data_IF_281357984608
#
_entry.id   IF_281357984608
#
_cell.length_a   1.000
_cell.length_b   1.000
_cell.length_c   1.000
_cell.angle_alpha   90.00
_cell.angle_beta   90.00
_cell.angle_gamma   90.00
#
_symmetry.space_group_name_H-M   'P 1'
#
loop_
_entity.id
_entity.type
_entity.pdbx_description
1 polymer ?
#
# COMPACT_ATOMS: atom_id res chain seq x y z
N UNK A 1 -14.09 -15.05 -20.84
CA UNK A 1 -14.63 -14.08 -20.19
C UNK A 1 -13.82 -13.38 -19.44
N UNK A 2 -13.53 -12.49 -19.08
CA UNK A 2 -11.85 -11.46 -18.40
C UNK A 2 -13.32 -11.26 -17.28
N UNK A 3 -12.48 -11.48 -16.23
CA UNK A 3 -13.15 -11.23 -14.70
C UNK A 3 -13.11 -9.99 -14.72
N UNK A 4 -14.08 -9.70 -13.74
CA UNK A 4 -14.49 -8.65 -13.42
C UNK A 4 -13.71 -8.09 -11.86
N UNK A 5 -13.06 -6.83 -11.75
CA UNK A 5 -11.96 -6.48 -10.49
C UNK A 5 -13.05 -4.92 -9.85
N UNK A 6 -13.59 -5.16 -8.57
CA UNK A 6 -13.75 -3.94 -7.64
C UNK A 6 -12.84 -3.69 -6.72
N UNK A 7 -12.10 -2.27 -7.08
CA UNK A 7 -11.49 -1.59 -6.22
C UNK A 7 -11.97 -0.75 -5.24
N UNK A 8 -12.25 -1.21 -3.85
CA UNK A 8 -13.12 -0.87 -2.51
C UNK A 8 -12.06 0.40 -2.27
N UNK A 9 -12.58 1.52 -2.25
CA UNK A 9 -11.79 2.78 -1.78
C UNK A 9 -10.92 3.03 -3.00
N UNK A 10 -11.12 3.90 -3.76
CA UNK A 10 -10.38 4.82 -4.96
C UNK A 10 -9.44 6.08 -4.14
N UNK A 11 -8.38 5.60 -3.48
CA UNK A 11 -7.63 6.76 -3.23
C UNK A 11 -6.39 7.22 -3.91
N UNK A 12 -5.19 7.25 -3.35
CA UNK A 12 -4.22 7.56 -4.29
C UNK A 12 -3.43 6.08 -4.61
N UNK A 13 -3.46 5.52 -4.27
CA UNK A 13 -3.25 4.12 -4.51
C UNK A 13 -3.93 3.58 -5.84
N UNK A 14 -5.34 3.83 -5.85
CA UNK A 14 -6.49 3.37 -6.80
C UNK A 14 -6.13 3.88 -8.63
N UNK A 15 -5.40 5.13 -8.18
CA UNK A 15 -4.95 5.30 -9.15
C UNK A 15 -3.81 5.45 -10.22
N UNK A 16 -3.19 4.37 -9.93
CA UNK A 16 -2.02 4.02 -10.19
C UNK A 16 -2.75 2.36 -10.87
N UNK A 17 -3.59 1.87 -9.83
CA UNK A 17 -3.92 0.43 -9.96
C UNK A 17 -4.99 0.67 -11.33
N UNK A 18 -5.89 1.62 -11.68
CA UNK A 18 -7.01 1.44 -12.35
C UNK A 18 -6.52 1.48 -13.39
N UNK A 19 -5.40 1.58 -14.22
CA UNK A 19 -5.47 1.95 -15.77
C UNK A 19 -4.42 0.50 -15.62
N UNK A 20 -3.51 -0.03 -15.20
CA UNK A 20 -2.98 -1.06 -15.31
C UNK A 20 -4.00 -2.37 -15.07
N UNK A 21 -5.21 -2.23 -14.33
CA UNK A 21 -5.86 -3.24 -14.13
C UNK A 21 -7.38 -3.22 -15.17
N UNK A 22 -6.93 -2.05 -16.02
CA UNK A 22 -8.56 -2.20 -17.20
C UNK A 22 -7.41 -3.18 -18.66
N UNK A 23 -6.19 -3.01 -18.20
CA UNK A 23 -5.65 -3.98 -19.62
C UNK A 23 -6.02 -5.67 -19.53
N UNK A 24 -6.03 -6.56 -17.80
CA UNK A 24 -6.50 -7.24 -17.75
C UNK A 24 -7.86 -8.03 -17.43
N UNK A 25 -8.77 -6.69 -16.91
CA UNK A 25 -10.31 -7.54 -16.09
C UNK A 25 -11.28 -6.46 -16.76
N UNK A 26 -12.39 -7.01 -17.00
CA UNK A 26 -13.40 -5.69 -17.85
C UNK A 26 -14.82 -6.56 -16.82
N UNK A 27 -15.43 -6.02 -16.56
CA UNK A 27 -15.19 -4.06 -16.29
C UNK A 27 -14.68 -4.26 -14.96
N UNK A 28 -13.59 -3.02 -14.82
CA UNK A 28 -12.93 -2.66 -13.86
C UNK A 28 -13.77 -1.57 -12.86
N UNK A 29 -14.12 -1.60 -11.85
CA UNK A 29 -15.62 -1.03 -11.21
C UNK A 29 -14.88 -0.67 -9.49
N UNK A 30 -14.63 0.69 -9.95
CA UNK A 30 -14.35 2.06 -8.67
C UNK A 30 -15.37 2.13 -7.76
N UNK A 31 -14.97 2.24 -6.54
CA UNK A 31 -15.87 3.01 -5.48
C UNK A 31 -15.66 3.64 -4.22
N UNK A 32 -16.51 4.88 -4.24
CA UNK A 32 -16.37 6.01 -3.55
C UNK A 32 -17.59 5.68 -2.82
N UNK A 33 -17.64 6.80 -1.36
CA UNK A 33 -18.23 7.37 -0.65
C UNK A 33 -19.25 8.51 -1.15
N UNK A 34 -18.74 8.89 -2.73
CA UNK A 34 -19.70 10.53 -3.39
C UNK A 34 -18.83 9.72 -4.31
N UNK A 35 -19.20 8.85 -5.30
CA UNK A 35 -18.37 8.87 -6.71
C UNK A 35 -19.04 9.60 -7.32
N UNK A 36 -19.60 10.62 -7.70
CA UNK A 36 -19.91 11.72 -8.74
C UNK A 36 -19.12 12.53 -8.76
N UNK A 37 -18.58 12.89 -7.08
CA UNK A 37 -17.45 13.97 -7.28
C UNK A 37 -16.17 13.54 -6.82
N UNK A 38 -16.03 12.61 -6.77
CA UNK A 38 -14.24 11.49 -6.35
C UNK A 38 -13.87 10.82 -7.87
N UNK A 39 -14.66 10.53 -8.69
CA UNK A 39 -14.60 9.20 -9.85
C UNK A 39 -15.33 10.18 -11.11
N UNK A 40 -15.36 11.34 -10.97
CA UNK A 40 -15.69 11.75 -12.02
C UNK A 40 -14.87 11.61 -13.24
N UNK A 41 -14.15 11.36 -13.00
CA UNK A 41 -12.96 10.91 -14.33
C UNK A 41 -13.41 9.52 -14.47
N UNK A 42 -13.54 8.69 -14.26
CA UNK A 42 -14.63 7.14 -14.70
C UNK A 42 -15.85 7.12 -14.91
N UNK A 43 -15.92 6.40 -16.05
CA UNK A 43 -16.99 6.35 -16.90
C UNK A 43 -18.58 5.88 -15.34
N UNK A 44 -19.87 6.60 -15.75
CA UNK A 44 -20.49 6.41 -14.65
C UNK A 44 -21.08 5.07 -14.70
N UNK A 45 -20.79 4.17 -15.27
CA UNK A 45 -21.65 2.46 -15.26
C UNK A 45 -20.43 1.63 -14.46
N UNK A 46 -19.14 2.41 -14.41
CA UNK A 46 -17.65 1.43 -13.61
C UNK A 46 -17.55 2.42 -12.32
N UNK A 47 -18.86 3.52 -11.60
CA UNK A 47 -18.66 4.08 -10.68
C UNK A 47 -19.49 2.99 -9.69
N UNK A 48 -19.01 2.81 -8.18
CA UNK A 48 -19.89 2.28 -7.23
C UNK A 48 -19.97 3.14 -5.95
N UNK A 49 -20.78 3.75 -5.52
CA UNK A 49 -21.40 4.28 -4.21
C UNK A 49 -20.86 3.07 -3.41
N UNK A 50 -20.52 3.22 -2.37
CA UNK A 50 -19.99 2.52 -0.98
C UNK A 50 -19.02 3.13 -0.01
N UNK A 51 -19.99 3.15 1.11
CA UNK A 51 -19.16 3.19 2.47
C UNK A 51 -19.38 2.16 3.49
N UNK A 52 -18.40 1.42 4.14
CA UNK A 52 -18.36 0.48 5.24
C UNK A 52 -18.93 0.79 6.56
N UNK A 53 -19.61 2.17 6.60
CA UNK A 53 -20.81 2.59 7.25
C UNK A 53 -21.77 2.49 7.00
N UNK A 54 -22.12 2.67 5.82
CA UNK A 54 -23.08 2.84 5.90
C UNK A 54 -23.77 1.44 4.68
N UNK A 55 -24.41 0.62 5.55
CA UNK A 55 -25.15 -1.04 4.72
C UNK A 55 -26.09 -1.15 3.44
N UNK A 56 -26.60 -0.19 3.61
CA UNK A 56 -27.46 0.22 2.26
C UNK A 56 -26.58 0.43 1.14
N UNK A 57 -25.39 0.55 1.43
CA UNK A 57 -24.70 0.34 0.08
C UNK A 57 -23.75 -0.57 -0.06
N UNK A 58 -23.85 -1.58 0.71
CA UNK A 58 -23.05 -2.75 0.26
C UNK A 58 -23.45 -3.58 -0.75
N UNK A 59 -25.05 -4.35 -0.92
CA UNK A 59 -25.77 -4.39 -1.87
C UNK A 59 -25.33 -3.69 -3.53
N UNK A 60 -24.40 -2.58 -3.78
CA UNK A 60 -23.57 -2.34 -4.81
C UNK A 60 -22.53 -2.88 -5.51
N UNK A 61 -22.07 -3.64 -4.28
CA UNK A 61 -21.21 -4.27 -4.89
C UNK A 61 -21.11 -5.74 -5.65
N UNK A 62 -20.74 -6.35 -6.64
CA UNK A 62 -20.82 -7.35 -7.10
C UNK A 62 -20.55 -8.60 -6.40
N UNK A 63 -21.22 -9.49 -6.54
CA UNK A 63 -20.27 -10.94 -5.90
C UNK A 63 -19.97 -11.61 -6.68
N UNK A 64 -19.32 -11.07 -7.82
CA UNK A 64 -18.79 -12.07 -8.48
C UNK A 64 -17.20 -11.98 -9.33
N UNK A 65 -16.76 -11.03 -8.65
CA UNK A 65 -15.97 -10.25 -8.95
C UNK A 65 -14.24 -10.33 -8.18
N UNK A 66 -13.08 -10.05 -8.32
CA UNK A 66 -12.66 -9.95 -7.48
C UNK A 66 -11.76 -9.02 -6.86
N UNK A 67 -11.75 -8.49 -5.84
CA UNK A 67 -11.97 -7.66 -5.08
C UNK A 67 -10.10 -7.19 -4.20
N UNK A 68 -10.23 -5.62 -4.56
CA UNK A 68 -9.11 -4.75 -4.17
C UNK A 68 -9.40 -4.34 -3.23
N UNK A 69 -9.54 -3.99 -1.64
CA UNK A 69 -9.63 -3.45 -0.50
C UNK A 69 -7.97 -2.78 -0.57
N UNK A 70 -8.53 -1.20 -0.60
CA UNK A 70 -7.48 -0.06 -0.37
C UNK A 70 -7.69 0.87 0.72
N UNK A 71 -8.52 0.59 2.01
CA UNK A 71 -8.74 1.52 2.96
C UNK A 71 -8.33 0.60 4.30
N UNK A 72 -8.52 1.23 5.51
CA UNK A 72 -8.12 0.10 6.75
C UNK A 72 -9.67 -0.42 6.37
N UNK A 73 -8.63 -1.81 7.24
CA UNK A 73 -10.34 -2.49 7.61
C UNK A 73 -10.64 -2.71 9.09
N UNK A 74 -11.37 -1.30 9.59
CA UNK A 74 -11.76 -1.05 10.53
C UNK A 74 -13.04 -0.33 10.31
N UNK A 75 -14.11 0.04 11.54
CA UNK A 75 -14.22 -1.24 12.41
C UNK A 75 -14.61 -2.68 12.62
N UNK A 76 -13.87 -2.90 13.22
CA UNK A 76 -13.81 -5.23 13.06
C UNK A 76 -15.57 -5.40 13.04
N UNK A 77 -16.62 -4.82 13.76
CA UNK A 77 -17.78 -5.35 13.54
C UNK A 77 -18.41 -4.95 12.54
N UNK A 78 -18.01 -3.43 11.23
CA UNK A 78 -18.64 -3.72 10.26
C UNK A 78 -17.47 -4.20 9.13
N UNK A 79 -16.41 -4.51 9.70
CA UNK A 79 -15.60 -5.61 8.22
C UNK A 79 -16.36 -6.60 8.48
N UNK A 80 -16.63 -7.49 9.73
CA UNK A 80 -17.45 -8.84 9.96
C UNK A 80 -18.65 -8.84 9.36
N UNK A 81 -19.33 -7.75 9.47
CA UNK A 81 -20.93 -7.79 8.72
C UNK A 81 -20.78 -7.41 7.22
N UNK A 82 -20.02 -6.55 6.76
CA UNK A 82 -19.82 -6.61 5.38
C UNK A 82 -19.06 -8.13 4.91
N UNK A 83 -17.80 -8.82 5.37
CA UNK A 83 -17.60 -9.56 5.02
C UNK A 83 -18.86 -11.11 5.11
N UNK A 84 -19.50 -10.66 5.65
CA UNK A 84 -20.76 -12.11 5.45
C UNK A 84 -21.58 -11.82 4.38
N UNK A 85 -21.76 -10.42 4.04
CA UNK A 85 -22.66 -9.91 2.71
C UNK A 85 -21.85 -10.70 1.26
N UNK A 86 -20.90 -10.70 1.43
CA UNK A 86 -19.83 -11.18 -0.01
C UNK A 86 -20.23 -12.51 -0.33
N UNK A 87 -20.27 -13.30 0.22
CA UNK A 87 -20.52 -14.46 0.55
C UNK A 87 -18.90 -14.99 -0.62
N UNK A 88 -17.64 -14.41 0.65
CA UNK A 88 -16.36 -14.26 0.05
C UNK A 88 -15.71 -15.72 -0.31
N UNK A 89 -16.53 -17.04 -0.53
CA UNK A 89 -15.72 -18.17 -0.43
C UNK A 89 -15.33 -18.36 -1.91
N UNK A 90 -15.86 -17.70 -3.31
CA UNK A 90 -15.67 -17.69 -4.84
C UNK A 90 -14.68 -16.76 -4.93
N UNK A 91 -14.73 -15.60 -4.48
CA UNK A 91 -13.96 -14.35 -5.15
C UNK A 91 -12.80 -14.08 -4.08
N UNK A 92 -11.26 -13.83 -5.28
CA UNK A 92 -10.24 -13.66 -4.20
C UNK A 92 -10.24 -12.11 -4.02
N UNK A 93 -9.83 -12.01 -2.06
CA UNK A 93 -9.64 -10.89 -1.65
C UNK A 93 -7.90 -10.54 -1.89
N UNK A 94 -7.78 -9.18 -1.74
CA UNK A 94 -6.67 -8.38 -1.39
C UNK A 94 -7.04 -7.45 -0.63
N UNK A 95 -6.37 -7.36 0.39
CA UNK A 95 -6.44 -6.43 1.32
C UNK A 95 -5.29 -5.35 1.43
N UNK A 96 -4.70 -4.27 1.33
CA UNK A 96 -3.66 -3.30 1.67
C UNK A 96 -3.88 -2.79 2.80
N UNK A 97 -3.08 -4.06 3.36
CA UNK A 97 -1.91 -3.19 5.28
C UNK A 97 -1.38 -2.50 4.79
N UNK A 98 -0.28 -2.18 6.14
CA UNK A 98 0.60 -1.74 6.96
C UNK A 98 1.56 -2.29 7.33
N UNK A 99 3.03 -2.39 7.16
CA UNK A 99 4.24 -2.40 7.77
C UNK A 99 4.19 -1.69 9.65
N UNK A 100 3.41 -0.98 9.28
CA UNK A 100 3.41 -0.31 10.97
C UNK A 100 1.87 -1.51 11.75
N UNK A 101 1.80 -2.63 11.42
CA UNK A 101 1.09 -3.13 11.73
C UNK A 101 2.01 -4.22 12.74
N UNK A 102 3.51 -4.71 12.72
CA UNK A 102 4.48 -5.05 13.58
C UNK A 102 4.69 -4.42 14.94
N UNK A 103 4.36 -5.22 15.70
CA UNK A 103 4.44 -4.92 16.93
C UNK A 103 6.31 -4.40 17.10
N UNK A 104 6.70 -3.29 17.43
CA UNK A 104 7.95 -2.49 17.83
C UNK A 104 8.51 -3.32 18.92
N UNK A 105 9.28 -4.16 19.62
CA UNK A 105 9.84 -3.77 20.62
C UNK A 105 11.10 -3.33 20.67
N UNK A 106 11.25 -2.23 21.52
CA UNK A 106 12.43 -1.66 22.03
C UNK A 106 13.72 -2.18 21.77
N UNK A 107 14.01 -2.71 20.62
CA UNK A 107 15.72 -3.61 20.42
C UNK A 107 16.19 -2.01 20.46
N UNK A 108 17.18 -2.31 20.87
CA UNK A 108 18.36 -1.23 21.44
C UNK A 108 19.33 -1.76 20.28
N UNK A 109 19.28 -3.01 19.41
CA UNK A 109 20.06 -3.27 18.58
C UNK A 109 20.17 -2.30 16.95
N UNK A 110 21.38 -1.78 16.84
CA UNK A 110 21.13 -0.88 15.81
C UNK A 110 22.52 -1.49 14.61
N UNK A 111 21.94 -2.03 13.18
CA UNK A 111 20.88 -1.54 12.70
C UNK A 111 19.87 -2.66 13.14
N UNK A 112 18.31 -1.95 13.35
CA UNK A 112 17.37 -2.84 13.63
C UNK A 112 16.95 -4.41 13.37
N UNK A 113 16.82 -5.28 13.78
CA UNK A 113 16.73 -6.72 12.77
C UNK A 113 16.11 -7.03 11.77
N UNK A 114 16.07 -7.72 10.79
CA UNK A 114 14.92 -7.42 9.38
C UNK A 114 13.82 -7.82 10.42
N UNK A 115 12.72 -7.34 9.85
CA UNK A 115 11.25 -8.18 10.19
C UNK A 115 10.54 -8.96 9.01
N UNK A 116 10.37 -10.11 9.13
CA UNK A 116 9.69 -10.69 7.65
C UNK A 116 8.15 -10.84 8.37
N UNK A 117 7.18 -11.19 7.93
CA UNK A 117 5.86 -12.05 8.01
C UNK A 117 5.33 -12.75 8.90
N UNK A 118 6.03 -13.15 9.13
CA UNK A 118 5.94 -14.13 10.48
C UNK A 118 5.95 -13.60 12.18
N UNK A 119 6.52 -12.54 12.09
CA UNK A 119 7.12 -11.44 12.84
C UNK A 119 5.53 -11.23 14.05
N UNK A 120 5.95 -11.00 15.00
CA UNK A 120 4.80 -10.44 15.65
C UNK A 120 3.94 -9.28 15.44
N UNK A 121 2.56 -9.58 15.71
CA UNK A 121 1.71 -8.40 15.32
C UNK A 121 1.02 -7.58 16.25
N UNK A 122 0.56 -6.18 16.56
CA UNK A 122 0.21 -5.57 17.17
C UNK A 122 -1.57 -5.60 17.26
N UNK A 123 -2.04 -6.83 17.34
CA UNK A 123 -3.75 -6.77 17.37
C UNK A 123 -4.39 -5.57 18.63
N UNK A 124 -3.30 -4.85 19.29
CA UNK A 124 -4.06 -3.60 19.74
C UNK A 124 -4.47 -2.61 18.99
N UNK A 125 -4.60 -2.75 17.85
CA UNK A 125 -4.74 -2.02 16.85
C UNK A 125 -6.12 -2.57 15.93
N UNK A 126 -7.27 -1.65 15.98
CA UNK A 126 -8.11 -1.49 14.99
C UNK A 126 -8.15 -2.38 13.73
N UNK A 127 -7.51 -1.71 12.94
CA UNK A 127 -7.37 -1.93 11.28
C UNK A 127 -6.65 -3.48 11.49
N UNK A 128 -5.35 -3.83 12.41
CA UNK A 128 -4.89 -5.47 12.23
C UNK A 128 -5.77 -6.29 12.39
N UNK A 129 -6.85 -6.28 13.54
CA UNK A 129 -7.71 -6.66 13.80
C UNK A 129 -8.69 -7.12 12.59
N UNK A 130 -9.10 -6.50 11.58
CA UNK A 130 -9.72 -6.31 10.53
C UNK A 130 -8.89 -7.32 9.54
N UNK A 131 -7.57 -6.51 9.34
CA UNK A 131 -6.75 -7.36 8.46
C UNK A 131 -6.78 -8.86 8.77
N UNK A 132 -6.61 -8.93 9.87
CA UNK A 132 -6.48 -10.57 10.76
C UNK A 132 -8.07 -11.58 10.51
N UNK A 133 -8.81 -10.92 10.94
CA UNK A 133 -10.02 -11.31 10.06
C UNK A 133 -10.37 -11.71 9.29
N UNK A 134 -10.10 -10.69 8.07
CA UNK A 134 -10.52 -11.00 6.86
C UNK A 134 -9.63 -11.96 5.94
N UNK A 135 -7.99 -12.25 6.72
CA UNK A 135 -6.93 -12.85 6.02
C UNK A 135 -7.03 -14.71 6.54
N UNK A 136 -7.56 -14.81 7.98
CA UNK A 136 -8.22 -15.77 8.41
C UNK A 136 -9.65 -16.79 8.39
N UNK A 137 -10.55 -15.80 8.09
CA UNK A 137 -11.97 -16.34 7.88
C UNK A 137 -12.55 -16.01 6.08
N UNK A 138 -11.56 -15.33 5.53
CA UNK A 138 -11.98 -14.83 4.35
C UNK A 138 -10.79 -15.24 2.93
N UNK A 139 -9.94 -15.80 3.73
CA UNK A 139 -8.65 -16.29 2.92
C UNK A 139 -8.06 -15.46 2.54
N UNK A 140 -8.15 -14.09 2.43
CA UNK A 140 -7.35 -12.54 2.04
C UNK A 140 -6.48 -12.46 2.01
N UNK A 141 -5.31 -11.94 0.75
CA UNK A 141 -4.01 -11.63 0.80
C UNK A 141 -3.93 -10.60 1.50
N UNK A 142 -3.05 -10.38 2.11
CA UNK A 142 -2.61 -9.03 3.02
C UNK A 142 -1.36 -8.42 2.38
N UNK A 143 -1.30 -7.68 1.93
CA UNK A 143 0.12 -6.71 1.46
C UNK A 143 -0.07 -5.66 2.75
N UNK A 144 1.17 -6.31 3.32
CA UNK A 144 1.30 -4.77 4.44
C UNK A 144 2.35 -4.05 3.93
N UNK A 145 1.96 -3.10 2.83
CA UNK A 145 2.66 -2.15 2.22
C UNK A 145 3.30 -1.07 3.38
N UNK A 146 4.54 -0.81 2.73
CA UNK A 146 5.44 0.33 3.54
C UNK A 146 5.37 1.82 3.25
N UNK A 147 6.07 2.61 3.16
CA UNK A 147 5.93 4.01 3.17
C UNK A 147 5.50 4.26 1.70
N UNK A 148 4.66 4.87 1.23
CA UNK A 148 4.32 4.78 -0.34
C UNK A 148 4.84 5.84 -0.49
N UNK A 149 5.32 6.14 -1.87
CA UNK A 149 6.17 7.39 -2.59
C UNK A 149 5.48 7.50 -3.78
N UNK A 150 5.85 8.52 -4.80
CA UNK A 150 5.42 8.70 -6.18
C UNK A 150 4.91 9.73 -6.27
N UNK A 151 4.65 10.31 -7.71
CA UNK A 151 3.98 11.17 -7.81
C UNK A 151 3.16 12.21 -6.92
N UNK A 152 2.94 13.52 -6.72
CA UNK A 152 2.55 13.96 -5.82
C UNK A 152 2.51 13.14 -4.09
N UNK A 153 3.49 12.35 -3.71
CA UNK A 153 4.16 12.15 -2.41
C UNK A 153 5.52 12.00 -2.84
N UNK A 154 6.51 13.14 -2.98
CA UNK A 154 7.54 12.84 -3.21
C UNK A 154 8.17 13.01 -2.00
N UNK A 155 9.16 12.12 -1.10
CA UNK A 155 10.01 12.28 -0.23
C UNK A 155 10.57 13.86 -0.06
N UNK A 156 10.84 14.58 -1.22
CA UNK A 156 11.66 15.94 -1.45
C UNK A 156 10.83 16.40 -0.36
N UNK A 157 9.85 16.95 -1.00
CA UNK A 157 8.65 17.56 -0.29
C UNK A 157 8.26 17.13 1.11
N UNK A 158 8.54 16.02 1.86
CA UNK A 158 8.26 16.16 2.86
C UNK A 158 9.36 16.60 3.88
N UNK A 159 10.69 16.55 3.24
CA UNK A 159 11.96 17.30 3.80
C UNK A 159 11.52 18.57 3.89
N UNK A 160 11.42 19.60 2.47
CA UNK A 160 11.06 20.70 2.42
C UNK A 160 9.83 21.59 3.34
N UNK A 161 8.57 20.26 3.51
CA UNK A 161 7.81 20.83 4.53
C UNK A 161 8.21 20.82 6.50
N UNK A 162 9.41 20.37 6.28
CA UNK A 162 9.43 19.86 7.70
C UNK A 162 8.38 18.59 8.27
N UNK A 163 8.43 17.75 7.81
CA UNK A 163 7.39 16.86 8.26
C UNK A 163 8.52 15.66 8.33
N UNK A 164 9.85 15.90 8.13
CA UNK A 164 10.73 14.80 8.39
C UNK A 164 11.91 15.44 8.36
N UNK A 165 13.09 15.30 9.00
CA UNK A 165 14.65 15.36 9.13
C UNK A 165 15.29 14.64 9.78
N UNK A 166 16.75 14.79 9.28
CA UNK A 166 17.99 13.84 9.31
C UNK A 166 17.86 13.18 10.90
N UNK A 167 17.37 11.31 10.95
CA UNK A 167 17.58 10.64 11.82
C UNK A 167 18.03 9.57 11.42
N UNK A 168 18.86 8.61 12.22
CA UNK A 168 18.90 7.27 12.01
C UNK A 168 18.08 6.19 12.30
N UNK A 169 16.99 6.56 12.25
CA UNK A 169 15.56 5.63 12.16
C UNK A 169 15.40 5.23 10.86
N UNK A 170 15.53 4.21 10.42
CA UNK A 170 14.93 3.10 9.47
C UNK A 170 13.58 3.52 8.51
N UNK A 171 13.48 3.75 7.39
CA UNK A 171 11.96 3.65 6.94
C UNK A 171 12.42 2.52 5.63
N UNK A 172 11.17 2.31 5.49
CA UNK A 172 11.04 1.43 4.00
C UNK A 172 10.18 2.39 3.33
N UNK A 173 9.96 2.29 2.08
CA UNK A 173 9.42 2.71 0.91
C UNK A 173 9.06 1.62 -0.27
N UNK A 174 8.11 1.90 -0.72
CA UNK A 174 7.61 1.69 -2.10
C UNK A 174 7.12 2.22 -3.34
N UNK A 175 7.53 2.44 -4.50
CA UNK A 175 6.76 3.39 -5.46
C UNK A 175 5.54 3.32 -5.92
N UNK A 176 4.86 4.02 -5.64
CA UNK A 176 2.85 4.10 -6.07
C UNK A 176 2.83 2.88 -7.79
N UNK A 177 3.55 3.20 -8.44
CA UNK A 177 3.85 2.49 -9.77
C UNK A 177 3.53 1.24 -9.75
N UNK A 178 4.77 0.57 -8.74
CA UNK A 178 5.24 -0.96 -8.44
C UNK A 178 3.97 -1.50 -7.21
N UNK A 179 3.64 -0.87 -6.44
CA UNK A 179 2.68 -0.90 -5.74
C UNK A 179 1.08 -1.36 -6.54
N UNK A 180 1.10 -0.81 -7.41
CA UNK A 180 -0.17 -1.08 -8.11
C UNK A 180 0.21 -2.50 -9.25
N UNK A 181 1.13 -2.61 -9.50
CA UNK A 181 1.63 -4.05 -10.54
C UNK A 181 2.05 -5.11 -8.91
N UNK A 182 1.96 -4.82 -8.01
CA UNK A 182 2.22 -5.87 -6.90
C UNK A 182 0.61 -6.27 -6.38
N UNK A 183 -0.34 -5.24 -6.49
CA UNK A 183 -2.30 -5.74 -6.12
C UNK A 183 -2.01 -6.34 -7.27
N UNK A 184 -2.17 -6.31 -8.49
CA UNK A 184 -2.37 -7.48 -9.70
C UNK A 184 -2.12 -8.05 -9.63
N UNK A 185 -0.77 -8.75 -9.42
CA UNK A 185 0.35 -9.89 -9.30
C UNK A 185 -0.23 -10.70 -7.98
N UNK A 186 -0.88 -9.71 -6.57
CA UNK A 186 -1.30 -10.56 -5.64
C UNK A 186 -2.99 -11.20 -5.95
N UNK A 187 -3.18 -10.63 -6.34
CA UNK A 187 -5.08 -10.71 -7.44
C UNK A 187 -4.58 -12.31 -7.88
N UNK A 188 -3.54 -11.98 -8.93
CA UNK A 188 -3.49 -13.00 -9.78
C UNK A 188 -3.06 -14.10 -9.20
N UNK A 189 -1.80 -14.08 -8.78
CA UNK A 189 -0.77 -15.40 -7.98
C UNK A 189 -1.02 -15.44 -6.67
N UNK A 190 -1.15 -14.63 -5.56
CA UNK A 190 -1.33 -14.35 -4.09
C UNK A 190 -1.71 -15.76 -3.51
N UNK A 191 -1.51 -15.98 -2.58
CA UNK A 191 -1.48 -17.89 -2.07
C UNK A 191 -2.64 -16.68 -0.76
N UNK A 192 -4.10 -17.62 -1.08
CA UNK A 192 -4.83 -17.22 -0.21
C UNK A 192 -4.55 -17.37 1.10
N UNK A 193 -5.18 -15.95 2.24
CA UNK A 193 -4.91 -16.20 3.87
C UNK A 193 -3.24 -15.99 4.07
N UNK A 194 -2.42 -15.86 2.92
CA UNK A 194 -1.15 -15.20 3.01
C UNK A 194 -1.06 -13.60 3.40
N UNK A 195 0.77 -13.81 4.06
CA UNK A 195 0.77 -12.41 4.34
C UNK A 195 1.83 -11.76 3.35
N UNK A 196 2.01 -10.37 2.88
CA UNK A 196 3.37 -9.63 1.76
C UNK A 196 3.85 -9.16 2.33
N UNK A 197 5.52 -8.65 2.64
CA UNK A 197 5.56 -7.19 3.14
C UNK A 197 5.74 -6.50 1.65
N UNK A 198 5.50 -5.71 1.35
CA UNK A 198 5.42 -4.48 0.44
C UNK A 198 6.49 -3.21 0.78
N UNK A 199 7.66 -3.73 -0.17
CA UNK A 199 9.00 -2.85 0.00
C UNK A 199 9.95 -2.99 -1.36
N UNK A 200 10.62 -1.59 -1.49
CA UNK A 200 11.59 -2.01 -2.14
C UNK A 200 12.54 -2.63 -1.51
N UNK A 201 12.59 -3.14 -0.36
CA UNK A 201 13.32 -4.27 -0.06
C UNK A 201 14.97 -3.67 0.49
N UNK A 202 14.98 -2.05 -0.04
CA UNK A 202 16.13 -1.55 0.53
C UNK A 202 16.09 -0.62 1.70
N UNK A 203 16.18 -0.50 3.12
CA UNK A 203 15.61 0.21 3.78
C UNK A 203 16.91 1.24 3.95
N UNK A 204 16.43 2.68 4.59
CA UNK A 204 16.86 3.75 4.07
C UNK A 204 17.02 4.53 5.47
N UNK A 205 17.70 5.29 5.80
CA UNK A 205 17.76 6.56 6.84
C UNK A 205 17.39 7.51 6.34
N UNK A 206 16.39 8.31 7.67
CA UNK A 206 16.40 9.55 6.87
C UNK A 206 17.66 10.53 6.81
N UNK A 207 18.77 10.17 7.06
CA UNK A 207 19.52 10.89 7.88
C UNK A 207 20.59 10.56 5.81
N UNK A 208 19.94 9.36 5.41
CA UNK A 208 20.97 9.32 4.09
C UNK A 208 19.71 9.83 3.53
N UNK A 209 18.98 10.00 2.88
CA UNK A 209 17.61 10.58 2.55
C UNK A 209 17.90 11.98 2.44
N UNK A 210 18.15 12.83 3.75
CA UNK A 210 18.53 13.91 3.79
C UNK A 210 19.66 14.58 3.31
N UNK A 211 20.72 14.17 3.08
CA UNK A 211 22.25 14.28 2.37
C UNK A 211 21.91 14.07 1.34
N UNK A 212 21.90 12.76 0.65
CA UNK A 212 20.90 12.86 -0.73
C UNK A 212 20.85 14.09 -1.06
N UNK A 213 19.46 14.61 -0.76
CA UNK A 213 18.53 15.74 -1.13
C UNK A 213 19.63 16.78 -0.83
N UNK A 214 20.36 17.07 -0.11
CA UNK A 214 21.05 18.40 0.19
C UNK A 214 22.25 18.53 -0.73
N UNK A 215 22.89 17.11 -0.98
CA UNK A 215 24.21 16.89 -2.02
C UNK A 215 23.70 16.97 -3.28
N UNK A 216 22.45 16.56 -3.88
CA UNK A 216 22.04 16.28 -5.37
C UNK A 216 20.94 17.70 -5.86
N UNK A 217 20.51 18.73 -4.76
CA UNK A 217 19.59 19.40 -4.72
C UNK A 217 19.84 21.00 -4.13
N UNK A 218 20.84 21.11 -3.19
CA UNK A 218 21.23 21.97 -2.28
C UNK A 218 19.91 22.16 -1.19
N UNK A 219 19.19 20.84 -1.10
CA UNK A 219 18.03 20.94 -0.41
C UNK A 219 18.18 20.40 1.13
N UNK A 220 18.04 20.93 2.42
CA UNK A 220 18.24 21.33 3.60
C UNK A 220 16.92 21.07 4.43
N UNK A 221 17.07 19.87 5.56
CA UNK A 221 15.85 19.57 6.35
C UNK A 221 15.53 21.41 7.23
N UNK A 222 14.13 21.90 7.32
CA UNK A 222 13.98 22.50 7.98
C UNK A 222 13.43 22.27 9.32
N UNK A 223 13.91 21.46 9.70
CA UNK A 223 13.19 20.70 11.15
C UNK A 223 14.81 19.74 11.60
N UNK A 224 15.02 19.58 12.23
CA UNK A 224 16.27 18.54 13.13
C UNK A 224 15.12 17.71 14.03
N UNK A 225 14.71 16.59 13.74
CA UNK A 225 14.34 15.53 14.78
C UNK A 225 14.95 14.36 15.76
N UNK A 226 14.40 15.10 16.54
CA UNK A 226 15.21 13.97 18.50
C UNK A 226 14.32 12.78 18.10
N UNK A 227 14.45 12.16 17.19
CA UNK A 227 13.94 10.71 17.27
C UNK A 227 15.21 9.56 17.43
N UNK A 228 15.00 9.08 18.66
CA UNK A 228 15.79 7.90 19.05
C UNK A 228 15.51 7.16 18.72
N UNK A 229 14.27 6.47 18.00
CA UNK A 229 13.91 5.44 17.62
C UNK A 229 14.55 5.06 16.10
N UNK A 230 14.91 3.39 16.32
CA UNK A 230 15.73 2.64 15.25
C UNK A 230 15.15 2.56 13.76
N UNK A 231 13.68 2.37 14.12
CA UNK A 231 12.74 2.20 12.81
C UNK A 231 12.54 0.82 12.66
N UNK A 232 12.11 0.59 11.61
CA UNK A 232 12.64 -1.11 10.69
C UNK A 232 13.04 -1.52 9.74
N UNK A 233 13.34 -2.31 9.31
CA UNK A 233 14.28 -3.22 8.37
C UNK A 233 12.77 -3.79 7.80
N UNK A 234 11.99 -3.99 6.80
CA UNK A 234 10.98 -4.55 6.30
C UNK A 234 11.33 -5.77 5.07
N UNK A 235 11.37 -7.05 5.32
CA UNK A 235 12.30 -8.22 4.15
C UNK A 235 11.20 -8.04 3.72
N UNK A 236 11.34 -8.28 1.99
CA UNK A 236 10.58 -8.30 0.85
C UNK A 236 10.66 -9.39 0.19
N UNK A 237 11.36 -10.64 0.60
CA UNK A 237 11.78 -12.14 0.08
C UNK A 237 10.55 -12.67 -0.65
N UNK A 238 9.44 -12.84 0.46
CA UNK A 238 8.26 -13.44 -0.09
C UNK A 238 7.41 -12.60 -1.13
N UNK A 239 7.67 -11.36 -1.21
CA UNK A 239 6.84 -10.90 -2.08
C UNK A 239 7.58 -10.67 -3.75
N UNK A 240 9.46 -10.88 -3.68
CA UNK A 240 10.30 -10.95 -4.76
C UNK A 240 9.71 -12.55 -5.08
N UNK A 241 9.57 -13.46 -4.39
CA UNK A 241 8.84 -14.82 -4.99
C UNK A 241 7.99 -14.30 -6.04
N UNK A 242 6.47 -13.95 -5.29
CA UNK A 242 5.33 -13.80 -5.74
C UNK A 242 5.68 -13.21 -7.40
N UNK A 243 5.95 -12.05 -7.15
CA UNK A 243 6.38 -11.10 -8.34
C UNK A 243 7.45 -12.12 -9.32
N UNK A 244 8.35 -12.65 -9.06
CA UNK A 244 8.91 -13.54 -9.94
C UNK A 244 7.52 -15.01 -10.59
N UNK A 245 7.13 -15.28 -9.66
CA UNK A 245 5.68 -16.24 -10.31
C UNK A 245 4.84 -15.62 -11.02
N UNK A 246 4.57 -14.05 -11.29
CA UNK A 246 4.01 -13.84 -11.97
C UNK A 246 4.61 -13.12 -13.29
N UNK A 247 5.81 -13.72 -13.18
CA UNK A 247 6.78 -12.48 -14.70
C UNK A 247 6.91 -11.08 -14.53
N UNK A 248 6.81 -11.06 -12.97
CA UNK A 248 7.21 -9.18 -13.06
C UNK A 248 8.16 -8.91 -12.31
N UNK A 249 8.58 -7.28 -12.00
CA UNK A 249 9.53 -7.19 -11.30
C UNK A 249 9.53 -5.56 -10.58
N UNK A 250 10.63 -5.27 -9.17
CA UNK A 250 9.90 -4.19 -9.09
C UNK A 250 10.56 -2.90 -10.55
N UNK A 251 10.01 -2.02 -10.77
CA UNK A 251 10.26 -1.19 -12.10
C UNK A 251 11.21 -0.25 -11.26
N UNK A 252 10.94 0.38 -9.93
CA UNK A 252 11.18 1.12 -8.47
C UNK A 252 12.43 0.72 -7.77
N UNK A 253 13.02 -0.25 -8.29
CA UNK A 253 14.03 -1.11 -7.18
C UNK A 253 15.31 0.21 -6.81
N UNK A 254 15.41 1.30 -7.23
CA UNK A 254 16.51 2.15 -6.93
C UNK A 254 15.92 3.56 -6.77
N UNK A 255 15.19 3.53 -5.70
CA UNK A 255 14.83 4.69 -4.93
C UNK A 255 15.47 6.39 -5.38
N UNK A 256 17.04 6.14 -5.17
CA UNK A 256 17.36 7.66 -5.42
C UNK A 256 17.07 7.95 -7.13
N UNK A 257 17.34 7.05 -8.03
CA UNK A 257 17.17 7.55 -9.19
C UNK A 257 15.48 7.22 -9.28
N UNK A 258 14.35 7.22 -8.69
CA UNK A 258 13.00 7.41 -8.97
C UNK A 258 12.76 8.63 -8.37
N UNK A 259 13.75 9.04 -7.25
CA UNK A 259 13.42 10.59 -6.78
C UNK A 259 14.01 11.46 -7.57
N UNK A 260 15.05 11.26 -8.31
CA UNK A 260 15.63 12.10 -9.37
C UNK A 260 14.77 12.28 -10.86
N UNK A 261 13.89 11.50 -11.11
CA UNK A 261 12.54 11.52 -11.79
C UNK A 261 11.81 12.12 -11.19
N UNK A 262 11.09 11.95 -10.35
CA UNK A 262 9.89 12.95 -9.63
C UNK A 262 10.00 14.45 -8.97
N UNK A 263 11.59 14.81 -9.31
CA UNK A 263 11.90 15.83 -9.03
C UNK A 263 13.04 16.64 -9.65
N UNK A 264 12.73 16.25 -11.32
CA UNK A 264 13.38 17.01 -12.22
C UNK A 264 14.25 18.25 -11.81
N UNK A 265 15.33 18.45 -12.23
CA UNK A 265 16.50 19.97 -11.62
C UNK A 265 15.93 20.82 -12.56
N UNK A 266 15.34 21.76 -11.61
CA UNK A 266 14.21 23.47 -12.20
C UNK A 266 15.58 24.09 -13.24
N UNK A 267 16.62 23.51 -13.34
CA UNK A 267 17.81 24.52 -14.26
C UNK A 267 17.79 23.93 -15.36
N UNK A 268 16.83 23.68 -15.99
CA UNK A 268 16.90 23.31 -17.64
C UNK A 268 15.82 23.89 -17.93
N UNK A 269 16.17 24.96 -18.04
CA UNK A 269 15.60 26.11 -18.53
C UNK A 269 16.55 27.03 -19.83
#
# INVERSE_FOLDING_TARGET
MNKSLVILGSGYTARFVLPLAERHYSPVLATSREPDRHLNHIQPDRRIQFDLARQDTWKNIPTDGELLWCFPATPLDLVKQFAATLELCSSRLVVLGSTSAYATDSSIEYPPPWIEETAPIDLGQPRVQGEEFLRTHCAAVILRVAGIYGPGRNPIDWIKRGRVGPSRKYVNLIHAEDLAAICLAAIERGTPGETYNVSDGIPKTWEEICRFAKTRWGIQPSVEIDDESTGKRIANGKLLSLLSSAQKSLAHSDFYRSLERLHPDQTAI
#
